data_IF_992057424151
#
_entry.id   IF_992057424151
#
_cell.length_a   1.000
_cell.length_b   1.000
_cell.length_c   1.000
_cell.angle_alpha   90.00
_cell.angle_beta   90.00
_cell.angle_gamma   90.00
#
_symmetry.space_group_name_H-M   'P 1'
#
loop_
_entity.id
_entity.type
_entity.pdbx_description
1 polymer ?
#
# COMPACT_ATOMS: atom_id res chain seq x y z
N UNK A 1 -7.18 4.50 -9.34
CA UNK A 1 -5.93 3.55 -8.95
C UNK A 1 -6.86 2.19 -8.91
N UNK A 2 -7.02 1.13 -9.79
CA UNK A 2 -7.00 -0.15 -9.25
C UNK A 2 -6.61 -0.32 -7.81
N UNK A 3 -6.94 -1.42 -7.28
CA UNK A 3 -6.62 -1.96 -5.92
C UNK A 3 -5.49 -2.98 -6.17
N UNK A 4 -4.77 -3.35 -5.34
CA UNK A 4 -3.63 -4.29 -5.59
C UNK A 4 -4.62 -5.98 -5.46
N UNK A 5 -4.40 -6.66 -6.70
CA UNK A 5 -4.78 -7.84 -7.04
C UNK A 5 -4.67 -8.73 -6.16
N UNK A 6 -5.64 -9.24 -4.85
CA UNK A 6 -5.40 -10.96 -4.02
C UNK A 6 -5.43 -10.51 -2.90
N UNK A 7 -5.42 -11.12 -2.10
CA UNK A 7 -5.34 -10.93 -0.49
C UNK A 7 -4.28 -11.94 -0.27
N UNK A 8 -3.71 -13.12 -1.21
CA UNK A 8 -2.66 -13.88 -1.03
C UNK A 8 -2.51 -15.17 -0.33
N UNK A 9 -3.89 -14.98 0.21
CA UNK A 9 -4.17 -16.31 1.87
C UNK A 9 -4.57 -17.42 0.84
N UNK A 10 -5.35 -17.50 -0.28
CA UNK A 10 -6.22 -18.40 -1.02
C UNK A 10 -5.91 -18.15 -2.28
N UNK A 11 -5.11 -19.68 -2.90
CA UNK A 11 -4.10 -19.73 -2.49
C UNK A 11 -2.89 -19.45 -1.75
N UNK A 12 -2.37 -19.45 -0.26
CA UNK A 12 -1.63 -18.67 0.23
C UNK A 12 -0.09 -18.76 -0.80
N UNK A 13 0.09 -17.68 -0.69
CA UNK A 13 1.94 -17.35 -1.56
C UNK A 13 2.81 -18.13 -0.41
N UNK A 14 3.61 -18.28 -1.12
CA UNK A 14 5.26 -18.61 -0.62
C UNK A 14 5.51 -16.79 0.05
N UNK A 15 5.35 -15.98 -0.10
CA UNK A 15 5.70 -14.73 0.52
C UNK A 15 4.73 -14.13 1.21
N UNK A 16 3.60 -14.92 1.30
CA UNK A 16 2.59 -14.74 2.52
C UNK A 16 2.92 -15.65 3.31
N UNK A 17 3.18 -17.00 3.00
CA UNK A 17 3.55 -18.05 4.70
C UNK A 17 4.51 -17.36 5.13
N UNK A 18 5.63 -17.27 4.53
CA UNK A 18 6.95 -16.17 5.44
C UNK A 18 6.99 -14.72 6.21
N UNK A 19 5.97 -13.91 5.49
CA UNK A 19 6.24 -13.02 5.99
C UNK A 19 4.28 -12.46 7.01
N UNK A 20 3.71 -12.95 6.73
CA UNK A 20 2.08 -12.66 6.66
C UNK A 20 1.57 -11.26 6.91
N UNK A 21 2.02 -10.77 5.67
CA UNK A 21 1.98 -9.41 4.98
C UNK A 21 1.03 -9.49 3.82
N UNK A 22 0.38 -8.76 4.04
CA UNK A 22 -0.44 -8.54 2.91
C UNK A 22 -1.64 -7.72 2.80
N UNK A 23 -2.78 -7.42 1.84
CA UNK A 23 -3.56 -6.59 1.41
C UNK A 23 -4.49 -7.20 1.05
N UNK A 24 -5.74 -6.34 1.04
CA UNK A 24 -6.81 -6.98 0.52
C UNK A 24 -7.60 -5.77 -0.64
N UNK A 25 -8.48 -6.08 -1.41
CA UNK A 25 -9.13 -4.98 -2.30
C UNK A 25 -9.20 -3.93 -1.80
N UNK A 26 -8.96 -3.33 -0.48
CA UNK A 26 -9.51 -2.39 0.12
C UNK A 26 -8.19 -1.69 0.13
N UNK A 27 -7.27 -2.22 -0.39
CA UNK A 27 -5.81 -0.96 -0.36
C UNK A 27 -5.12 -0.99 0.86
N UNK A 28 -5.22 -1.49 1.80
CA UNK A 28 -4.72 -2.05 3.35
C UNK A 28 -4.26 -2.63 3.46
N UNK A 29 -2.59 -2.38 4.34
CA UNK A 29 -1.75 -3.31 4.45
C UNK A 29 -2.03 -3.78 5.43
N UNK A 30 -2.26 -5.26 5.82
CA UNK A 30 -2.75 -5.70 6.87
C UNK A 30 -1.08 -6.06 7.27
N UNK A 31 -0.67 -6.17 8.76
CA UNK A 31 0.75 -6.57 9.09
C UNK A 31 0.27 -7.34 10.04
N UNK A 32 0.55 -8.68 9.96
CA UNK A 32 0.53 -9.75 11.12
C UNK A 32 2.15 -10.21 11.19
N UNK A 33 2.52 -9.71 12.27
CA UNK A 33 4.11 -9.45 12.60
C UNK A 33 4.49 -11.06 12.25
N UNK A 34 5.27 -11.78 11.87
CA UNK A 34 5.94 -13.39 11.36
C UNK A 34 7.27 -12.68 12.09
N UNK A 35 8.15 -13.97 12.56
CA UNK A 35 8.90 -13.58 13.14
C UNK A 35 10.22 -13.18 12.01
N UNK A 36 9.70 -13.27 10.84
CA UNK A 36 10.45 -12.81 9.76
C UNK A 36 10.08 -10.99 9.65
N UNK A 37 9.08 -10.74 9.98
CA UNK A 37 8.23 -9.53 9.69
C UNK A 37 8.31 -8.75 10.90
N UNK A 38 8.74 -9.06 12.32
CA UNK A 38 9.04 -8.23 13.24
C UNK A 38 9.82 -7.97 13.39
N UNK A 39 9.86 -6.70 14.50
CA UNK A 39 10.63 -5.87 14.80
C UNK A 39 11.74 -4.80 13.82
N UNK A 40 13.06 -4.53 13.97
CA UNK A 40 13.71 -4.24 13.16
C UNK A 40 13.20 -4.75 11.69
N UNK A 41 12.67 -5.62 11.36
CA UNK A 41 12.50 -6.71 10.01
C UNK A 41 11.56 -5.79 9.37
N UNK A 42 10.47 -5.23 10.11
CA UNK A 42 9.15 -4.78 9.47
C UNK A 42 9.11 -3.56 9.10
N UNK A 43 9.58 -3.82 7.75
CA UNK A 43 10.15 -2.64 6.84
C UNK A 43 9.15 -3.12 5.65
N UNK A 44 8.53 -1.71 5.11
CA UNK A 44 7.42 -1.92 3.54
C UNK A 44 8.21 -2.78 2.20
N UNK A 45 9.58 -2.64 2.19
CA UNK A 45 9.91 -3.50 1.42
C UNK A 45 9.32 -5.01 1.23
N UNK A 46 8.94 -5.56 2.27
CA UNK A 46 8.84 -7.02 2.57
C UNK A 46 7.48 -6.85 2.01
N UNK A 47 6.23 -5.96 2.14
CA UNK A 47 4.98 -5.51 1.23
C UNK A 47 5.53 -5.76 -0.17
N UNK A 48 6.37 -4.97 -0.40
CA UNK A 48 6.80 -4.65 -1.88
C UNK A 48 6.85 -6.27 -2.80
N UNK A 49 8.08 -7.01 -1.51
CA UNK A 49 8.30 -8.32 -2.16
C UNK A 49 7.25 -8.88 -2.26
N UNK A 50 6.33 -9.08 -1.25
CA UNK A 50 5.19 -10.17 -1.41
C UNK A 50 4.40 -9.75 -2.59
N UNK A 51 4.11 -8.26 -2.89
CA UNK A 51 3.48 -7.84 -4.19
C UNK A 51 3.77 -8.08 -5.52
N UNK A 52 5.42 -8.35 -5.24
CA UNK A 52 6.19 -7.94 -6.57
C UNK A 52 6.58 -6.72 -7.20
N UNK A 53 5.93 -5.67 -6.42
CA UNK A 53 5.63 -4.07 -6.80
C UNK A 53 7.05 -3.57 -6.44
N UNK A 54 7.99 -2.95 -7.61
CA UNK A 54 8.75 -1.94 -7.41
C UNK A 54 8.49 -0.37 -7.06
N UNK A 55 9.20 -0.28 -6.06
CA UNK A 55 9.34 1.39 -6.00
C UNK A 55 10.65 1.90 -5.66
N UNK A 56 11.15 2.96 -6.43
CA UNK A 56 12.51 3.34 -6.41
C UNK A 56 12.59 5.27 -7.10
N UNK A 57 13.70 5.68 -6.83
CA UNK A 57 13.83 6.39 -7.74
C UNK A 57 13.38 6.99 -9.01
N UNK A 58 13.30 5.86 -10.10
CA UNK A 58 12.51 5.69 -11.49
C UNK A 58 11.27 5.80 -11.62
N UNK A 59 10.57 5.34 -10.81
CA UNK A 59 9.30 5.36 -10.77
C UNK A 59 8.13 4.08 -9.85
N UNK A 60 7.14 3.75 -10.01
CA UNK A 60 6.51 2.97 -9.96
C UNK A 60 6.30 1.85 -10.52
N UNK A 61 5.89 0.66 -10.37
CA UNK A 61 6.00 -0.42 -11.69
C UNK A 61 5.44 -1.88 -10.63
N UNK A 62 4.53 -1.87 -11.30
CA UNK A 62 3.47 -3.02 -10.94
C UNK A 62 3.62 -4.37 -11.73
N UNK A 63 4.13 -5.52 -11.41
CA UNK A 63 3.66 -6.74 -11.92
C UNK A 63 2.77 -7.34 -12.63
N UNK A 64 2.43 -7.93 -13.71
CA UNK A 64 1.31 -8.07 -14.44
C UNK A 64 -0.13 -8.70 -13.82
N UNK A 65 0.54 -8.89 -12.81
CA UNK A 65 -0.70 -9.45 -11.70
C UNK A 65 -1.44 -9.13 -10.91
N UNK A 66 -0.66 -7.22 -10.84
CA UNK A 66 -1.30 -6.25 -10.06
C UNK A 66 -1.35 -5.41 -10.83
N UNK A 67 -2.43 -4.40 -10.62
CA UNK A 67 -3.04 -3.27 -11.35
C UNK A 67 -2.56 -2.97 -12.47
N UNK A 68 -2.98 -4.51 -13.48
CA UNK A 68 -2.69 -4.87 -15.01
C UNK A 68 -1.20 -4.50 -15.56
N UNK A 69 -0.18 -4.72 -14.01
CA UNK A 69 1.07 -4.36 -15.06
C UNK A 69 1.67 -2.78 -15.29
N UNK A 70 0.48 -1.77 -14.63
CA UNK A 70 1.30 -0.38 -14.94
C UNK A 70 2.26 0.05 -14.35
N UNK A 71 3.11 1.23 -14.93
CA UNK A 71 4.06 1.58 -14.87
C UNK A 71 4.43 3.02 -14.43
N UNK A 72 4.80 3.64 -13.65
CA UNK A 72 4.58 4.68 -13.70
C UNK A 72 5.95 5.20 -13.52
N UNK A 73 6.99 6.14 -14.69
CA UNK A 73 7.82 6.19 -14.50
C UNK A 73 8.22 7.64 -14.44
N UNK A 74 9.45 8.15 -13.41
CA UNK A 74 9.49 9.32 -13.33
C UNK A 74 10.40 10.19 -14.90
N UNK A 75 11.11 9.24 -15.22
CA UNK A 75 11.83 10.02 -16.93
C UNK A 75 10.64 9.95 -17.88
N UNK A 76 11.03 11.42 -18.10
CA UNK A 76 10.50 12.48 -18.46
C UNK A 76 9.06 13.07 -18.42
N UNK A 77 8.52 12.35 -16.89
CA UNK A 77 7.34 12.76 -17.02
C UNK A 77 7.71 14.16 -16.02
N UNK A 78 7.11 15.12 -16.24
CA UNK A 78 6.60 16.89 -16.09
C UNK A 78 5.31 16.95 -15.01
N UNK A 79 5.72 17.73 -13.67
CA UNK A 79 4.50 18.37 -13.31
C UNK A 79 4.69 19.79 -13.20
N UNK A 80 3.52 20.51 -12.67
CA UNK A 80 3.78 21.54 -12.03
C UNK A 80 4.16 21.65 -10.59
N UNK A 81 5.00 22.98 -10.90
CA UNK A 81 5.44 23.11 -9.45
C UNK A 81 3.82 24.37 -8.24
N UNK A 82 4.42 24.35 -7.54
CA UNK A 82 3.58 25.50 -6.44
C UNK A 82 3.04 26.65 -7.75
N UNK A 83 4.54 27.00 -8.11
CA UNK A 83 4.32 28.31 -9.69
C UNK A 83 3.79 28.14 -10.60
N UNK A 84 3.33 26.67 -10.92
CA UNK A 84 2.68 26.42 -12.26
C UNK A 84 3.55 26.27 -13.12
N UNK A 85 4.99 25.64 -12.91
CA UNK A 85 6.15 25.72 -14.13
C UNK A 85 6.28 24.18 -13.79
N UNK A 86 6.26 23.96 -15.03
CA UNK A 86 6.42 22.28 -15.65
C UNK A 86 8.13 22.23 -14.82
N UNK A 87 8.39 20.98 -14.06
CA UNK A 87 9.55 20.79 -13.64
C UNK A 87 9.30 19.08 -13.98
N UNK A 88 11.03 18.74 -13.36
CA UNK A 88 10.82 16.89 -13.74
C UNK A 88 9.97 16.70 -12.06
N UNK A 89 9.27 15.48 -12.30
CA UNK A 89 8.23 14.56 -11.81
C UNK A 89 9.57 13.85 -10.27
N UNK A 90 9.00 13.81 -9.37
CA UNK A 90 9.87 12.43 -8.65
C UNK A 90 8.98 11.82 -7.87
N UNK A 91 9.70 10.25 -7.14
CA UNK A 91 8.69 9.70 -6.47
C UNK A 91 8.94 10.59 -5.11
N UNK A 92 7.81 10.82 -4.54
CA UNK A 92 7.59 11.40 -3.13
C UNK A 92 6.69 10.32 -2.72
N UNK A 93 7.25 9.51 -1.09
CA UNK A 93 6.33 8.84 0.15
C UNK A 93 6.21 9.82 1.09
N UNK A 94 4.95 10.19 1.29
CA UNK A 94 4.45 10.81 2.91
C UNK A 94 4.44 9.76 3.47
N UNK A 95 4.52 9.71 5.20
CA UNK A 95 4.19 8.35 5.78
C UNK A 95 3.64 9.82 7.30
N UNK A 96 2.44 9.25 7.79
CA UNK A 96 1.81 9.58 8.36
C UNK A 96 2.24 8.83 9.74
N UNK A 97 2.34 9.10 11.09
CA UNK A 97 2.45 8.03 12.73
C UNK A 97 1.09 7.57 12.39
N UNK A 98 0.12 8.26 12.15
CA UNK A 98 -1.79 8.09 12.29
C UNK A 98 -1.98 8.28 11.31
N UNK A 99 -3.40 8.16 11.35
CA UNK A 99 -4.52 8.02 9.92
C UNK A 99 -5.27 9.09 10.49
N UNK A 100 -5.31 9.46 11.23
CA UNK A 100 -6.49 10.16 11.88
C UNK A 100 -5.00 12.01 11.99
N UNK A 101 -4.31 12.00 12.32
CA UNK A 101 -2.91 13.15 13.07
C UNK A 101 -2.32 13.24 11.96
N UNK A 102 -2.81 14.29 10.75
CA UNK A 102 -1.74 14.95 9.98
C UNK A 102 -0.43 15.75 9.78
N UNK A 103 -0.45 15.85 11.65
CA UNK A 103 0.96 16.55 11.97
C UNK A 103 2.48 16.28 11.63
N UNK A 104 1.88 14.89 12.00
CA UNK A 104 3.16 13.95 12.75
C UNK A 104 3.05 13.30 11.46
N UNK A 105 4.15 13.68 9.98
CA UNK A 105 4.44 13.42 9.03
C UNK A 105 5.95 13.46 8.67
N UNK A 106 6.43 12.27 7.91
CA UNK A 106 7.86 12.68 7.31
C UNK A 106 7.83 12.25 5.90
N UNK A 107 8.83 12.98 4.78
CA UNK A 107 8.91 12.99 3.05
C UNK A 107 9.87 11.75 2.97
N UNK A 108 9.95 11.24 2.74
CA UNK A 108 10.87 10.69 1.25
C UNK A 108 11.07 10.71 0.24
N UNK A 109 12.22 10.76 -0.55
CA UNK A 109 12.36 10.61 -1.90
C UNK A 109 13.33 9.74 -2.33
N UNK A 110 13.20 9.05 -1.36
CA UNK A 110 14.63 7.49 -1.76
C UNK A 110 14.31 6.72 -0.64
N UNK A 111 14.94 5.45 -0.62
CA UNK A 111 15.27 4.19 0.55
C UNK A 111 13.31 3.70 0.66
N UNK A 112 12.50 3.83 -0.19
CA UNK A 112 11.36 3.33 0.24
C UNK A 112 11.16 1.85 1.03
N UNK A 113 12.14 0.99 0.34
CA UNK A 113 12.12 0.02 0.95
C UNK A 113 12.22 -0.88 2.49
N UNK A 114 12.98 0.59 2.76
CA UNK A 114 13.18 0.90 4.24
C UNK A 114 12.89 1.68 5.37
N UNK A 115 11.53 2.10 4.97
CA UNK A 115 10.36 2.82 6.11
C UNK A 115 9.83 1.54 6.55
N UNK A 116 10.06 1.89 7.88
CA UNK A 116 9.83 1.33 9.32
C UNK A 116 7.95 1.10 9.01
N UNK A 117 7.62 -0.14 9.51
CA UNK A 117 6.27 -0.43 9.97
C UNK A 117 6.59 -0.62 11.42
N UNK A 118 5.99 0.59 12.57
CA UNK A 118 6.27 0.51 13.97
C UNK A 118 5.18 1.29 14.85
N UNK A 119 4.12 1.68 13.95
CA UNK A 119 2.80 1.74 14.77
C UNK A 119 1.84 1.42 13.62
N UNK A 120 0.72 0.88 14.57
CA UNK A 120 -0.37 0.72 14.33
C UNK A 120 -1.46 2.09 13.58
N UNK A 121 -2.05 1.90 12.76
CA UNK A 121 -3.15 2.95 12.22
C UNK A 121 -1.90 3.87 11.59
N UNK A 122 -1.01 3.76 11.06
CA UNK A 122 -0.27 4.25 9.80
C UNK A 122 -0.72 4.44 8.83
N UNK A 123 -0.57 5.60 7.99
CA UNK A 123 -1.22 6.31 6.71
C UNK A 123 -0.14 6.66 6.04
N UNK A 124 0.05 6.27 4.49
CA UNK A 124 1.25 6.32 3.87
C UNK A 124 0.90 6.90 1.99
N UNK A 125 0.87 8.19 1.50
CA UNK A 125 0.58 8.46 -0.46
C UNK A 125 1.83 8.13 -0.34
N UNK A 126 1.97 7.55 -1.89
CA UNK A 126 2.82 7.73 -2.64
C UNK A 126 2.69 8.19 -3.75
N UNK A 127 3.11 9.10 -4.33
CA UNK A 127 3.00 9.84 -5.54
C UNK A 127 4.36 10.38 -6.65
N UNK A 128 4.02 10.46 -7.70
CA UNK A 128 5.04 11.31 -8.96
C UNK A 128 4.36 12.46 -8.76
N UNK A 129 5.02 13.23 -8.32
CA UNK A 129 4.85 14.76 -8.14
C UNK A 129 6.13 15.66 -8.43
N UNK A 130 5.60 16.98 -8.38
CA UNK A 130 6.73 18.32 -8.85
C UNK A 130 7.46 18.06 -7.00
N UNK A 131 9.10 18.33 -7.34
CA UNK A 131 9.43 18.54 -6.11
C UNK A 131 9.04 19.42 -5.28
N UNK A 132 8.89 19.64 -4.09
CA UNK A 132 8.04 20.55 -3.12
C UNK A 132 6.68 20.79 -2.71
N UNK A 133 5.73 20.23 -3.73
CA UNK A 133 4.60 20.30 -3.65
C UNK A 133 3.86 19.41 -2.16
N UNK A 134 2.93 20.05 -1.29
CA UNK A 134 2.35 19.27 -0.59
C UNK A 134 1.31 18.28 -1.37
N UNK A 135 1.23 16.98 -0.27
CA UNK A 135 1.19 15.62 -0.91
C UNK A 135 0.40 15.39 0.33
N UNK A 136 -0.85 15.43 0.10
CA UNK A 136 -2.18 14.88 1.49
C UNK A 136 -2.04 13.89 1.72
N UNK A 137 -2.90 13.41 2.70
CA UNK A 137 -2.91 11.76 3.54
C UNK A 137 -4.24 11.63 2.64
N UNK A 138 -3.72 9.98 2.30
CA UNK A 138 -5.27 9.75 1.07
C UNK A 138 -6.24 9.25 1.96
N UNK A 139 -7.72 10.15 1.18
CA UNK A 139 -8.51 10.30 1.78
C UNK A 139 -9.21 9.22 2.45
N UNK A 140 -8.57 7.70 1.87
CA UNK A 140 -9.42 6.53 2.33
C UNK A 140 -8.57 6.22 3.77
N UNK A 141 -7.60 6.85 3.97
CA UNK A 141 -6.93 6.70 5.62
C UNK A 141 -8.24 7.15 6.39
N UNK A 142 -9.16 7.32 6.19
CA UNK A 142 -10.61 8.13 7.37
C UNK A 142 -11.24 6.60 7.60
N UNK A 143 -10.92 5.10 6.49
CA UNK A 143 -11.58 4.06 6.87
C UNK A 143 -10.74 2.91 7.41
N UNK A 144 -9.34 3.38 7.63
CA UNK A 144 -8.73 2.67 8.23
C UNK A 144 -8.84 1.24 9.86
N UNK A 145 -9.40 2.28 10.96
CA UNK A 145 -10.28 1.22 12.07
C UNK A 145 -10.99 0.37 11.09
N UNK A 146 -12.05 0.85 10.06
CA UNK A 146 -13.09 -0.07 9.78
C UNK A 146 -12.67 -1.45 9.24
N UNK A 147 -11.47 -1.03 8.04
CA UNK A 147 -11.07 -2.19 7.60
C UNK A 147 -9.77 -2.95 8.03
N UNK A 148 -9.73 -2.39 9.47
CA UNK A 148 -9.01 -3.07 10.08
C UNK A 148 -9.50 -3.72 10.92
N UNK A 149 -10.66 -3.77 11.44
CA UNK A 149 -11.32 -4.40 12.29
C UNK A 149 -12.21 -5.77 11.79
N UNK A 150 -12.45 -5.69 9.91
CA UNK A 150 -12.96 -7.09 8.91
C UNK A 150 -11.71 -8.25 8.79
N UNK A 151 -10.44 -7.65 9.13
CA UNK A 151 -9.49 -8.58 8.86
C UNK A 151 -9.21 -9.65 10.26
N UNK A 152 -9.96 -9.20 11.22
CA UNK A 152 -9.84 -9.37 12.84
C UNK A 152 -11.18 -10.53 12.73
N UNK A 153 -11.91 -10.57 11.66
CA UNK A 153 -13.43 -11.62 11.70
C UNK A 153 -12.72 -12.38 10.50
N UNK A 154 -13.55 -14.04 11.15
CA UNK A 154 -13.06 -14.48 9.79
C UNK A 154 -14.12 -14.38 8.96
N UNK A 155 -13.97 -14.42 7.43
CA UNK A 155 -14.53 -14.48 6.55
C UNK A 155 -15.48 -13.35 5.40
N UNK A 156 -14.80 -11.89 5.59
CA UNK A 156 -15.53 -11.39 5.42
C UNK A 156 -14.22 -10.61 4.08
N UNK A 157 -14.44 -10.17 2.77
CA UNK A 157 -14.00 -9.37 1.94
C UNK A 157 -14.43 -7.75 2.05
N UNK A 158 -14.05 -7.22 2.20
CA UNK A 158 -14.24 -5.90 2.49
C UNK A 158 -13.95 -5.00 0.94
N UNK A 159 -14.76 -4.17 0.55
CA UNK A 159 -14.34 -3.13 -0.60
C UNK A 159 -14.24 -1.78 -0.14
N UNK A 160 -13.53 -0.95 -0.19
CA UNK A 160 -13.26 0.83 -0.39
C UNK A 160 -14.69 0.95 -1.19
N UNK A 161 -15.32 2.11 -0.71
CA UNK A 161 -16.60 2.59 -1.80
C UNK A 161 -16.40 3.49 -2.86
N UNK A 162 -16.35 2.79 -3.68
CA UNK A 162 -16.12 3.44 -5.15
C UNK A 162 -15.06 2.48 -6.13
N UNK A 163 -14.64 1.15 -5.84
CA UNK A 163 -14.14 0.31 -6.56
C UNK A 163 -15.17 -0.48 -6.98
N UNK A 164 -15.00 -0.81 -7.93
CA UNK A 164 -15.65 -2.02 -9.01
C UNK A 164 -16.09 -3.44 -8.72
N UNK A 165 -17.11 -3.43 -7.66
CA UNK A 165 -17.19 -4.71 -7.14
C UNK A 165 -16.83 -6.21 -7.88
N UNK A 166 -16.01 -6.94 -7.19
CA UNK A 166 -15.99 -8.09 -7.54
C UNK A 166 -16.11 -9.25 -6.18
N UNK A 167 -17.68 -9.41 -6.31
CA UNK A 167 -18.08 -10.57 -5.42
C UNK A 167 -17.28 -12.14 -5.26
N UNK A 168 -16.30 -12.34 -4.41
CA UNK A 168 -16.20 -13.60 -3.72
C UNK A 168 -17.44 -13.98 -3.05
N UNK A 169 -18.34 -15.45 -3.16
CA UNK A 169 -18.70 -16.11 -2.32
C UNK A 169 -18.12 -16.84 -0.97
N UNK A 170 -18.62 -16.90 -0.09
CA UNK A 170 -17.98 -17.09 1.09
C UNK A 170 -18.09 -18.58 0.82
N UNK A 171 -16.93 -19.81 0.87
CA UNK A 171 -16.79 -21.36 0.76
C UNK A 171 -16.97 -21.64 2.55
N UNK A 172 -18.32 -22.31 2.35
CA UNK A 172 -18.54 -23.25 3.36
C UNK A 172 -18.00 -24.42 3.37
N UNK A 173 -17.24 -24.76 4.63
CA UNK A 173 -16.82 -25.87 4.72
C UNK A 173 -17.90 -26.41 5.88
N UNK A 174 -18.69 -27.83 5.10
CA UNK A 174 -19.45 -28.39 5.73
C UNK A 174 -18.43 -29.45 6.24
N UNK A 175 -17.57 -29.72 7.75
CA UNK A 175 -17.16 -30.93 8.31
C UNK A 175 -17.84 -32.07 8.12
N UNK A 176 -17.30 -33.18 7.83
CA UNK A 176 -17.55 -34.49 8.58
C UNK A 176 -16.74 -35.36 9.77
#
# INVERSE_FOLDING_TARGET
MPNLAGGKEDPPSPEYIKYNVHSHDDGVIHWHASALAAGNRAKLGLFFQTYGVKVNTDGIFFPEDQNNGESYPVEGTKCKDASGKEVDAQVQVIVWDRYDDPTQSRKLITDFNNIRIDKDGMAMTFAIAAPGVDIPMPPSAANLPELGLVDMAPGTATTVPGSPETTIAPTTTTGE
#
